data_IF_757109502747
#
_entry.id   IF_757109502747
#
_cell.length_a   1.000
_cell.length_b   1.000
_cell.length_c   1.000
_cell.angle_alpha   90.00
_cell.angle_beta   90.00
_cell.angle_gamma   90.00
#
_symmetry.space_group_name_H-M   'P 1'
#
loop_
_entity.id
_entity.type
_entity.pdbx_description
1 polymer ?
#
# COMPACT_ATOMS: atom_id res chain seq x y z
N UNK A 1 10.25 -7.87 56.24
CA UNK A 1 10.32 -7.42 54.60
C UNK A 1 9.47 -6.51 54.46
N UNK A 2 9.46 -5.18 55.01
CA UNK A 2 8.65 -4.56 54.94
C UNK A 2 8.92 -2.67 55.16
N UNK A 3 10.22 -2.59 53.82
CA UNK A 3 10.73 -1.67 53.45
C UNK A 3 10.73 -0.71 52.21
N UNK A 4 9.67 -1.68 51.26
CA UNK A 4 10.13 -1.22 49.76
C UNK A 4 8.08 -0.79 49.40
N UNK A 5 7.54 -0.07 50.59
CA UNK A 5 6.16 0.61 50.04
C UNK A 5 6.67 1.91 50.65
N UNK A 6 7.48 2.66 51.06
CA UNK A 6 7.75 3.80 51.85
C UNK A 6 8.29 4.62 50.74
N UNK A 7 8.75 4.04 49.24
CA UNK A 7 9.44 5.17 48.43
C UNK A 7 8.12 5.80 47.11
N UNK A 8 6.98 5.42 47.61
CA UNK A 8 6.06 6.22 46.45
C UNK A 8 5.50 7.61 47.02
N UNK A 9 5.62 7.94 48.54
CA UNK A 9 4.84 8.76 48.99
C UNK A 9 5.66 9.94 49.64
N UNK A 10 5.96 10.46 48.65
CA UNK A 10 7.08 11.92 49.18
C UNK A 10 7.26 12.69 47.71
N UNK A 11 7.00 13.34 47.47
CA UNK A 11 6.67 14.61 47.14
C UNK A 11 5.18 15.49 46.36
N UNK A 12 4.65 16.43 46.85
CA UNK A 12 3.83 17.18 45.79
C UNK A 12 4.60 18.73 46.67
N UNK A 13 4.27 19.47 45.63
CA UNK A 13 4.95 21.46 45.60
C UNK A 13 5.85 21.39 45.70
N UNK A 14 6.81 22.31 44.16
CA UNK A 14 6.14 23.75 44.00
C UNK A 14 6.49 24.83 43.02
N UNK A 15 5.67 25.60 42.68
CA UNK A 15 6.01 26.54 41.74
C UNK A 15 7.47 27.22 41.25
N UNK A 16 7.24 27.90 40.13
CA UNK A 16 8.34 29.05 39.47
C UNK A 16 9.36 29.27 39.26
N UNK A 17 9.95 29.64 38.35
CA UNK A 17 9.94 30.93 37.06
C UNK A 17 10.90 30.89 36.00
N UNK A 18 10.22 31.19 35.33
CA UNK A 18 11.44 32.57 34.29
C UNK A 18 12.40 31.79 33.21
N UNK A 19 11.73 32.52 31.83
CA UNK A 19 12.46 32.87 30.45
C UNK A 19 14.03 32.10 30.58
N UNK A 20 13.49 31.57 28.67
CA UNK A 20 14.69 32.76 27.47
C UNK A 20 15.37 31.92 26.89
N UNK A 21 15.56 31.39 25.75
CA UNK A 21 16.26 31.62 24.85
C UNK A 21 16.10 30.71 23.25
N UNK A 22 16.04 31.17 22.10
CA UNK A 22 16.45 30.69 21.04
C UNK A 22 17.48 31.11 20.26
N UNK A 23 18.08 30.61 19.56
CA UNK A 23 18.29 30.88 18.09
C UNK A 23 18.53 29.71 17.70
N UNK A 24 17.62 29.91 16.29
CA UNK A 24 17.39 30.02 14.57
C UNK A 24 18.88 29.61 14.05
N UNK A 25 19.13 28.59 13.37
CA UNK A 25 20.29 28.17 12.53
C UNK A 25 20.14 29.40 11.05
N UNK A 26 21.05 29.01 10.11
CA UNK A 26 21.34 29.97 8.90
C UNK A 26 22.03 31.27 8.44
N UNK A 27 22.75 30.97 8.24
CA UNK A 27 22.82 31.92 6.41
C UNK A 27 24.58 31.67 5.79
N UNK A 28 24.08 31.70 4.93
CA UNK A 28 25.47 32.07 3.29
C UNK A 28 25.90 30.31 3.10
N UNK A 29 26.04 30.01 1.62
CA UNK A 29 26.25 31.11 0.56
C UNK A 29 26.60 30.09 -0.64
N UNK A 30 26.22 30.79 -1.74
CA UNK A 30 25.78 30.05 -3.32
C UNK A 30 27.67 29.77 -3.75
N UNK A 31 28.06 29.13 -4.54
CA UNK A 31 29.02 29.33 -5.61
C UNK A 31 29.02 28.63 -6.84
N UNK A 32 29.07 29.12 -7.68
CA UNK A 32 29.08 28.54 -9.76
C UNK A 32 30.46 28.37 -9.43
N UNK A 33 30.16 27.62 -10.39
CA UNK A 33 31.50 27.31 -11.37
C UNK A 33 31.83 26.38 -12.04
N UNK A 34 31.76 26.11 -13.43
CA UNK A 34 31.74 25.85 -15.32
C UNK A 34 33.05 25.27 -14.73
N UNK A 35 33.37 24.12 -16.63
CA UNK A 35 34.36 23.86 -17.13
C UNK A 35 35.37 22.32 -16.81
N UNK A 36 35.22 21.70 -17.66
CA UNK A 36 35.98 20.67 -18.32
C UNK A 36 36.22 19.33 -17.90
N UNK A 37 36.49 18.46 -18.16
CA UNK A 37 36.79 18.03 -20.02
C UNK A 37 37.42 16.65 -20.59
N UNK A 38 36.21 15.74 -21.39
CA UNK A 38 36.88 14.33 -21.83
C UNK A 38 37.07 13.09 -21.56
N UNK A 39 36.30 11.82 -22.00
CA UNK A 39 36.47 10.86 -22.66
C UNK A 39 35.32 10.32 -22.69
N UNK A 40 34.63 10.26 -23.90
CA UNK A 40 34.37 8.74 -24.96
C UNK A 40 33.96 7.85 -24.38
N UNK A 41 32.97 6.83 -24.58
CA UNK A 41 32.92 5.96 -25.23
C UNK A 41 31.89 5.72 -25.73
N UNK A 42 30.85 6.05 -27.37
CA UNK A 42 30.06 5.71 -27.88
C UNK A 42 29.19 4.29 -27.98
N UNK A 43 28.20 3.64 -27.69
CA UNK A 43 27.89 2.63 -27.22
C UNK A 43 26.79 2.37 -29.07
N UNK A 44 27.69 1.55 -29.73
CA UNK A 44 26.71 1.39 -31.32
C UNK A 44 25.65 1.45 -31.28
N UNK A 45 25.06 2.29 -32.17
CA UNK A 45 23.10 2.12 -32.58
C UNK A 45 23.25 0.95 -33.13
N UNK A 46 22.08 0.08 -32.81
CA UNK A 46 21.79 -0.92 -32.73
C UNK A 46 20.58 -1.18 -34.02
N UNK A 47 20.45 0.04 -34.55
CA UNK A 47 19.24 -0.17 -35.16
C UNK A 47 20.02 -0.12 -37.09
N UNK A 48 21.11 0.05 -36.67
CA UNK A 48 22.06 -0.83 -38.13
C UNK A 48 21.55 -1.58 -38.55
N UNK A 49 20.30 -2.26 -39.32
CA UNK A 49 19.81 -3.39 -39.83
C UNK A 49 20.64 -3.71 -41.34
N UNK A 50 20.95 -3.46 -42.07
CA UNK A 50 20.81 -3.61 -43.45
C UNK A 50 20.26 -4.15 -44.22
N UNK A 51 19.42 -3.74 -44.80
CA UNK A 51 18.85 -4.83 -46.01
C UNK A 51 19.35 -5.74 -46.94
N UNK A 52 19.50 -7.20 -46.85
CA UNK A 52 20.34 -7.90 -47.42
C UNK A 52 19.06 -8.59 -48.29
N UNK A 53 18.54 -8.66 -49.73
CA UNK A 53 17.43 -8.87 -50.52
C UNK A 53 18.54 -9.61 -51.30
N UNK A 54 18.29 -10.96 -51.23
CA UNK A 54 18.76 -12.05 -52.00
C UNK A 54 18.28 -13.43 -52.27
N UNK A 55 17.99 -13.79 -53.19
CA UNK A 55 16.77 -14.40 -54.05
C UNK A 55 15.58 -15.44 -54.38
N UNK A 56 15.19 -15.62 -54.74
CA UNK A 56 13.71 -16.93 -55.09
C UNK A 56 14.79 -17.84 -55.99
N UNK A 57 14.74 -19.36 -55.38
CA UNK A 57 14.82 -20.44 -55.77
C UNK A 57 15.54 -21.87 -55.67
N UNK A 58 13.75 -22.85 -55.69
CA UNK A 58 14.87 -23.96 -56.06
C UNK A 58 15.02 -25.59 -54.55
N UNK A 59 13.65 -26.15 -54.40
CA UNK A 59 13.64 -27.42 -53.79
C UNK A 59 14.07 -28.33 -52.82
N UNK A 60 13.55 -28.53 -52.54
CA UNK A 60 13.38 -30.08 -51.83
C UNK A 60 14.25 -30.52 -50.76
N UNK A 61 13.15 -31.57 -49.52
CA UNK A 61 13.13 -32.40 -48.55
C UNK A 61 14.27 -32.75 -47.89
N UNK A 62 13.59 -32.90 -46.23
CA UNK A 62 13.92 -33.56 -45.31
C UNK A 62 15.15 -33.29 -44.39
N UNK A 63 14.47 -32.97 -42.94
CA UNK A 63 15.16 -33.14 -41.89
C UNK A 63 14.71 -31.89 -41.21
N UNK A 64 14.54 -32.21 -39.96
CA UNK A 64 14.32 -31.42 -38.36
C UNK A 64 14.06 -30.00 -38.23
N UNK A 65 12.93 -29.47 -38.19
CA UNK A 65 12.31 -28.40 -38.10
C UNK A 65 12.02 -27.91 -36.93
N UNK A 66 13.45 -27.88 -35.66
CA UNK A 66 13.59 -27.26 -34.53
C UNK A 66 12.80 -25.79 -35.35
N UNK A 67 11.78 -25.64 -34.45
CA UNK A 67 11.05 -24.66 -34.66
C UNK A 67 11.33 -23.71 -33.22
N UNK A 68 12.49 -22.68 -33.19
CA UNK A 68 12.47 -22.08 -32.04
C UNK A 68 11.34 -21.27 -31.71
N UNK A 69 10.98 -21.15 -30.26
CA UNK A 69 10.19 -20.35 -29.51
C UNK A 69 8.51 -20.10 -30.01
N UNK A 70 8.01 -21.44 -29.99
CA UNK A 70 6.55 -21.96 -30.06
C UNK A 70 5.65 -21.69 -28.75
N UNK A 71 6.14 -20.97 -27.81
CA UNK A 71 5.43 -21.31 -26.49
C UNK A 71 5.45 -19.77 -25.64
N UNK A 72 5.62 -19.26 -26.41
CA UNK A 72 4.12 -18.18 -25.61
C UNK A 72 2.66 -18.00 -25.71
N UNK A 73 2.32 -19.09 -24.78
CA UNK A 73 1.05 -19.03 -24.26
C UNK A 73 0.53 -17.63 -24.02
N UNK A 74 -0.31 -17.12 -24.48
CA UNK A 74 -1.17 -15.65 -23.47
C UNK A 74 -1.33 -16.31 -22.44
N UNK A 75 -0.78 -15.86 -21.46
CA UNK A 75 -1.60 -15.82 -19.84
C UNK A 75 -2.48 -14.94 -20.25
N UNK A 76 -3.94 -15.78 -19.85
CA UNK A 76 -5.18 -15.16 -19.66
C UNK A 76 -4.91 -13.98 -18.02
N UNK A 77 -4.15 -13.06 -18.72
CA UNK A 77 -4.24 -11.91 -17.27
C UNK A 77 -6.18 -11.48 -17.09
N UNK A 78 -6.46 -12.54 -16.07
CA UNK A 78 -7.67 -11.80 -15.42
C UNK A 78 -7.53 -11.00 -14.42
N UNK A 79 -7.50 -9.61 -15.35
CA UNK A 79 -7.25 -8.28 -14.60
C UNK A 79 -8.82 -8.35 -13.66
N UNK A 80 -9.12 -8.22 -12.79
CA UNK A 80 -10.40 -7.99 -11.88
C UNK A 80 -10.69 -6.17 -11.92
N UNK A 81 -11.71 -6.27 -11.75
CA UNK A 81 -12.28 -4.83 -12.45
C UNK A 81 -12.85 -4.55 -10.97
N UNK A 82 -11.95 -3.16 -10.02
CA UNK A 82 -12.95 -2.99 -8.86
C UNK A 82 -14.31 -2.55 -9.25
N UNK A 83 -15.19 -2.73 -8.80
CA UNK A 83 -16.62 -1.66 -8.43
C UNK A 83 -16.94 -0.39 -7.78
N UNK A 84 -16.42 0.09 -8.34
CA UNK A 84 -16.56 1.85 -7.30
C UNK A 84 -17.91 2.31 -7.68
N UNK A 85 -18.72 2.17 -8.43
CA UNK A 85 -19.99 2.28 -8.96
C UNK A 85 -20.96 1.93 -7.44
N UNK A 86 -21.00 0.28 -7.27
CA UNK A 86 -21.27 -0.42 -6.48
C UNK A 86 -20.83 0.35 -4.72
N UNK A 87 -19.40 0.79 -4.54
CA UNK A 87 -18.71 1.03 -3.36
C UNK A 87 -19.67 2.41 -3.54
N UNK A 88 -19.61 3.41 -4.37
CA UNK A 88 -19.92 4.71 -4.07
C UNK A 88 -21.84 4.53 -3.77
N UNK A 89 -22.57 3.44 -4.14
CA UNK A 89 -23.95 3.31 -3.77
C UNK A 89 -23.65 3.14 -2.28
N UNK A 90 -23.05 1.91 -2.04
CA UNK A 90 -22.71 1.62 -0.95
C UNK A 90 -22.84 2.84 0.18
N UNK A 91 -21.97 4.09 0.21
CA UNK A 91 -20.92 4.64 0.40
C UNK A 91 -22.30 5.59 0.89
N UNK A 92 -23.15 5.91 -0.18
CA UNK A 92 -24.38 6.74 -0.20
C UNK A 92 -25.72 6.07 0.62
N UNK A 93 -25.82 4.92 0.51
CA UNK A 93 -26.98 4.30 1.21
C UNK A 93 -26.40 4.46 2.56
N UNK A 94 -25.16 4.54 2.97
CA UNK A 94 -24.57 4.11 4.43
C UNK A 94 -24.04 5.46 4.80
N UNK A 95 -24.31 6.40 4.81
CA UNK A 95 -23.80 7.45 4.81
C UNK A 95 -22.57 7.43 5.27
N UNK A 96 -21.49 7.02 4.60
CA UNK A 96 -19.88 6.94 4.94
C UNK A 96 -19.38 8.70 4.96
N UNK A 97 -18.57 8.78 6.00
CA UNK A 97 -18.36 9.69 6.37
C UNK A 97 -16.68 10.36 6.01
N UNK A 98 -15.99 9.59 5.91
CA UNK A 98 -14.53 9.50 6.30
C UNK A 98 -13.83 8.13 4.36
N UNK A 99 -13.32 8.93 3.99
CA UNK A 99 -12.56 8.50 3.14
C UNK A 99 -11.35 7.84 3.50
N UNK A 100 -10.64 6.76 2.58
CA UNK A 100 -9.44 6.03 3.18
C UNK A 100 -8.35 7.06 3.62
N UNK A 101 -7.88 7.95 1.86
CA UNK A 101 -6.97 8.56 2.48
C UNK A 101 -6.58 9.68 3.81
N UNK A 102 -8.06 10.32 4.18
CA UNK A 102 -8.02 10.56 5.72
C UNK A 102 -7.78 10.26 6.71
N UNK A 103 -8.17 8.60 6.67
CA UNK A 103 -7.70 7.42 7.42
C UNK A 103 -6.44 7.62 7.43
N UNK A 104 -5.27 7.42 6.70
CA UNK A 104 -4.10 7.67 6.43
C UNK A 104 -3.36 8.68 6.89
N UNK A 105 -4.12 9.80 6.83
CA UNK A 105 -3.28 11.02 7.33
C UNK A 105 -3.63 11.14 8.94
N UNK A 106 -4.34 10.48 9.34
CA UNK A 106 -4.84 10.39 10.72
C UNK A 106 -3.60 10.43 11.37
N UNK A 107 -3.71 11.49 12.79
CA UNK A 107 -2.83 10.61 14.21
C UNK A 107 -3.66 10.34 15.05
N UNK A 108 -4.72 9.84 14.80
CA UNK A 108 -5.32 9.19 15.82
C UNK A 108 -5.06 7.55 16.04
N UNK A 109 -5.47 7.25 17.05
CA UNK A 109 -5.44 5.54 17.56
C UNK A 109 -6.57 5.13 16.95
N UNK A 110 -7.63 5.09 16.42
CA UNK A 110 -9.61 5.12 16.21
C UNK A 110 -9.54 5.78 15.02
N UNK A 111 -10.49 4.77 14.51
CA UNK A 111 -11.58 5.86 13.30
C UNK A 111 -12.62 5.73 13.76
N UNK A 112 -13.13 6.97 14.35
CA UNK A 112 -14.35 6.68 14.72
C UNK A 112 -15.85 7.20 14.08
N UNK A 113 -15.76 7.05 12.62
CA UNK A 113 -16.87 6.81 11.99
C UNK A 113 -16.76 5.87 11.01
N UNK A 114 -17.73 5.81 10.18
CA UNK A 114 -17.88 5.03 9.26
C UNK A 114 -17.65 5.17 7.81
N UNK A 115 -16.52 4.34 7.19
CA UNK A 115 -15.80 4.00 6.15
C UNK A 115 -16.00 2.84 5.77
N UNK A 116 -15.47 3.06 3.69
CA UNK A 116 -15.99 1.73 3.09
C UNK A 116 -14.90 1.48 2.00
N UNK A 117 -14.79 0.44 1.66
CA UNK A 117 -13.47 0.32 1.01
C UNK A 117 -14.11 -1.28 0.17
N UNK A 118 -13.01 -1.86 -0.66
CA UNK A 118 -12.98 -2.95 -1.71
C UNK A 118 -11.87 -3.32 -1.18
N UNK A 119 -12.00 -5.11 -0.74
CA UNK A 119 -10.94 -5.79 -0.58
C UNK A 119 -9.80 -5.82 -2.11
N UNK A 120 -8.76 -5.23 -2.53
CA UNK A 120 -7.78 -5.49 -3.38
C UNK A 120 -7.00 -6.84 -3.34
N UNK A 121 -6.66 -7.17 -1.65
CA UNK A 121 -6.06 -8.00 -1.90
C UNK A 121 -6.40 -8.40 -0.49
N UNK A 122 -6.18 -10.04 -0.30
CA UNK A 122 -6.72 -10.74 0.85
C UNK A 122 -5.23 -11.98 0.93
N UNK A 123 -4.64 -11.96 2.27
CA UNK A 123 -3.72 -12.92 2.48
C UNK A 123 -3.56 -13.67 3.52
N UNK A 124 -3.98 -14.90 3.67
CA UNK A 124 -3.57 -15.34 5.03
C UNK A 124 -2.18 -15.22 5.57
N UNK A 125 -1.80 -14.90 7.26
CA UNK A 125 -0.50 -14.81 7.30
C UNK A 125 -0.54 -15.80 8.77
N UNK A 126 0.51 -16.97 8.79
CA UNK A 126 0.18 -17.79 9.87
C UNK A 126 -1.75 -18.23 9.74
N UNK A 127 -1.26 -19.05 11.16
CA UNK A 127 -2.62 -19.52 11.37
C UNK A 127 -4.05 -19.15 11.97
N UNK A 128 -3.85 -18.02 12.31
CA UNK A 128 -4.94 -17.04 12.74
C UNK A 128 -5.37 -15.64 12.33
N UNK A 129 -4.18 -15.29 11.58
CA UNK A 129 -4.87 -14.03 11.13
C UNK A 129 -4.94 -14.02 9.65
N UNK A 130 -5.70 -12.71 8.99
CA UNK A 130 -5.51 -12.55 6.97
C UNK A 130 -5.02 -10.95 7.41
N UNK A 131 -3.62 -10.37 6.39
CA UNK A 131 -3.74 -9.21 6.03
C UNK A 131 -4.30 -8.96 4.78
N UNK A 132 -5.09 -7.86 4.65
CA UNK A 132 -6.16 -7.36 3.65
C UNK A 132 -5.51 -5.60 3.20
N UNK A 133 -5.64 -5.58 1.81
CA UNK A 133 -5.60 -3.94 1.25
C UNK A 133 -6.94 -3.38 0.89
N UNK A 134 -7.28 -2.71 1.93
CA UNK A 134 -8.60 -1.81 1.24
C UNK A 134 -8.34 -0.86 0.11
N UNK A 135 -9.18 -0.68 -0.70
CA UNK A 135 -9.33 0.36 -1.42
C UNK A 135 -10.55 1.13 -1.77
N UNK A 136 -10.41 2.45 -1.93
CA UNK A 136 -11.55 2.99 -2.55
C UNK A 136 -11.10 4.14 -3.74
N UNK A 137 -11.60 5.24 -3.77
CA UNK A 137 -11.39 6.35 -4.95
C UNK A 137 -10.79 7.17 -4.44
N UNK A 138 -9.99 7.40 -2.68
CA UNK A 138 -9.42 8.13 -2.68
C UNK A 138 -8.04 7.44 -2.37
N UNK A 139 -7.89 6.66 -1.91
CA UNK A 139 -6.43 5.71 -1.87
C UNK A 139 -7.00 4.32 -1.27
N UNK A 140 -5.66 4.12 -0.45
CA UNK A 140 -5.52 2.30 -0.12
C UNK A 140 -4.81 2.49 1.18
N UNK A 141 -5.33 1.50 1.86
CA UNK A 141 -4.98 1.18 3.61
C UNK A 141 -4.90 -0.13 3.81
N UNK A 142 -3.56 -0.87 4.59
CA UNK A 142 -3.55 -2.11 4.42
C UNK A 142 -4.05 -2.38 6.37
N UNK A 143 -4.73 -3.27 6.32
CA UNK A 143 -5.24 -3.75 7.40
C UNK A 143 -5.04 -5.47 7.78
N UNK A 144 -5.32 -5.78 9.07
CA UNK A 144 -5.70 -7.21 9.75
C UNK A 144 -6.49 -7.76 10.18
N UNK A 145 -7.41 -8.81 10.23
CA UNK A 145 -8.37 -9.28 10.77
C UNK A 145 -8.09 -10.97 11.31
N UNK A 146 -8.81 -11.23 12.35
CA UNK A 146 -8.68 -12.61 12.38
C UNK A 146 -9.37 -13.58 11.48
N UNK A 147 -8.59 -14.55 10.94
CA UNK A 147 -9.26 -15.77 10.10
C UNK A 147 -10.59 -16.10 10.13
N UNK A 148 -11.09 -15.88 11.37
CA UNK A 148 -12.38 -16.43 11.65
C UNK A 148 -13.21 -15.29 11.52
N UNK A 149 -13.10 -14.16 11.13
CA UNK A 149 -13.37 -12.93 10.61
C UNK A 149 -13.58 -13.15 8.91
N UNK A 150 -12.73 -13.38 8.50
CA UNK A 150 -12.70 -13.92 6.99
C UNK A 150 -14.02 -14.94 6.50
N UNK A 151 -13.72 -15.83 7.12
CA UNK A 151 -14.88 -17.06 7.15
C UNK A 151 -16.12 -16.78 7.54
N UNK A 152 -16.08 -16.49 9.00
CA UNK A 152 -17.56 -16.03 9.62
C UNK A 152 -18.63 -14.93 8.51
N UNK A 153 -17.72 -13.87 7.75
CA UNK A 153 -18.39 -12.75 6.72
C UNK A 153 -17.58 -13.41 5.17
N UNK A 154 -17.27 -14.16 5.35
CA UNK A 154 -16.98 -14.60 3.43
C UNK A 154 -15.90 -13.65 2.92
N UNK A 155 -15.16 -13.29 3.46
CA UNK A 155 -14.19 -11.88 3.04
C UNK A 155 -13.10 -12.60 1.86
N UNK A 156 -13.99 -12.18 0.60
CA UNK A 156 -12.71 -12.42 -0.67
C UNK A 156 -12.39 -10.85 -1.05
N UNK A 157 -10.89 -11.11 -2.15
CA UNK A 157 -10.64 -10.28 -3.11
C UNK A 157 -12.03 -9.75 -4.13
N UNK A 158 -12.35 -8.49 -4.12
CA UNK A 158 -13.22 -7.69 -4.57
C UNK A 158 -14.71 -7.48 -3.92
N UNK A 159 -15.09 -7.93 -2.97
CA UNK A 159 -15.48 -7.87 -1.57
C UNK A 159 -15.59 -5.93 -1.49
N UNK A 160 -17.18 -5.61 -0.68
CA UNK A 160 -16.96 -4.59 -0.30
C UNK A 160 -17.24 -4.50 1.00
N UNK A 161 -16.56 -3.60 2.04
CA UNK A 161 -15.98 -3.97 3.64
C UNK A 161 -17.08 -2.38 3.99
N UNK A 162 -17.75 -2.33 4.95
CA UNK A 162 -18.63 -1.25 5.81
C UNK A 162 -18.09 -1.48 6.94
N UNK A 163 -17.18 -0.49 7.11
CA UNK A 163 -16.25 -0.43 8.85
C UNK A 163 -16.50 0.48 9.47
N UNK A 164 -16.33 -0.06 10.94
CA UNK A 164 -16.89 1.51 11.85
C UNK A 164 -15.94 1.26 12.64
N UNK A 165 -15.46 2.18 13.55
CA UNK A 165 -14.69 1.93 14.97
C UNK A 165 -13.36 1.17 14.98
N UNK A 166 -12.39 1.02 13.67
CA UNK A 166 -11.46 0.62 13.88
C UNK A 166 -10.36 0.70 14.48
N UNK A 167 -9.69 0.02 15.28
CA UNK A 167 -8.18 1.17 15.89
C UNK A 167 -7.10 0.97 14.78
N UNK A 168 -6.40 1.82 14.68
CA UNK A 168 -5.12 2.39 13.89
C UNK A 168 -3.65 1.59 14.74
N UNK A 169 -3.29 0.93 13.94
CA UNK A 169 -1.64 0.58 14.43
C UNK A 169 -0.76 0.99 13.62
N UNK A 170 0.52 2.11 14.22
CA UNK A 170 1.45 2.40 13.79
C UNK A 170 2.51 1.81 13.21
N UNK A 171 2.45 1.33 12.11
CA UNK A 171 3.32 -0.27 11.34
C UNK A 171 3.70 0.20 10.03
N UNK A 172 4.91 0.83 10.33
CA UNK A 172 5.08 1.46 8.52
C UNK A 172 4.08 2.46 8.21
N UNK A 173 3.29 2.93 8.81
CA UNK A 173 2.30 3.68 8.37
C UNK A 173 1.00 3.43 9.44
N UNK A 174 -0.41 3.89 8.78
CA UNK A 174 -1.13 3.89 9.59
C UNK A 174 -2.02 1.98 8.64
N UNK A 175 -2.12 1.31 9.76
CA UNK A 175 -2.49 -0.08 9.40
C UNK A 175 -3.88 -0.24 10.51
N UNK A 176 -4.96 -0.93 9.90
CA UNK A 176 -6.26 -0.87 10.38
C UNK A 176 -6.17 -2.20 11.10
N UNK A 177 -6.85 -2.30 12.27
CA UNK A 177 -6.64 -3.83 13.43
C UNK A 177 -8.82 -3.55 13.27
N UNK A 178 -9.01 -4.84 12.86
CA UNK A 178 -10.17 -5.34 12.44
C UNK A 178 -10.59 -6.38 13.10
N UNK A 179 -11.39 -6.14 14.11
CA UNK A 179 -12.43 -7.39 14.75
C UNK A 179 -13.69 -7.50 14.07
N UNK A 180 -13.83 -8.84 14.11
CA UNK A 180 -15.08 -8.95 13.28
C UNK A 180 -16.55 -7.91 14.04
N UNK A 181 -16.43 -7.58 15.48
CA UNK A 181 -17.58 -6.26 15.95
C UNK A 181 -16.93 -4.59 14.71
N UNK A 182 -16.10 -4.68 14.20
CA UNK A 182 -16.03 -3.72 13.22
C UNK A 182 -16.94 -3.45 12.14
N UNK A 183 -17.25 -5.12 11.67
CA UNK A 183 -17.49 -5.20 9.82
C UNK A 183 -19.63 -5.02 10.68
N UNK A 184 -19.77 -3.83 9.23
CA UNK A 184 -21.02 -3.81 9.85
C UNK A 184 -21.74 -4.53 8.48
N UNK A 185 -21.54 -4.55 7.30
CA UNK A 185 -21.49 -4.90 6.12
C UNK A 185 -20.49 -5.17 5.50
N UNK A 186 -21.23 -6.55 4.36
CA UNK A 186 -20.37 -7.04 3.64
C UNK A 186 -21.47 -7.19 2.32
N UNK A 187 -20.47 -6.57 0.99
CA UNK A 187 -21.20 -7.02 -0.22
C UNK A 187 -20.59 -6.99 -1.14
#
# INVERSE_FOLDING_TARGET
MDELISQIRGTQAREEDKEGSIPKDESSRAHNGVSGDLAIEDPQDPFDQEEVEVPLCGKKDTGDAHDPTSSQAPASLHIMKLDFDVLSQVKKESQVEIDIERIKDSKKYKVEGIFAGIIKKLSAFGSDTACLELVDESGSICGSCPLSAVDEFGLKVGTIMLLSKCSLWKINGNHLNIAGVNIMKVV
#
